data_IF_063179940574
#
_entry.id   IF_063179940574
#
_cell.length_a   1.000
_cell.length_b   1.000
_cell.length_c   1.000
_cell.angle_alpha   90.00
_cell.angle_beta   90.00
_cell.angle_gamma   90.00
#
_symmetry.space_group_name_H-M   'P 1'
#
loop_
_entity.id
_entity.type
_entity.pdbx_description
1 polymer ?
#
# COMPACT_ATOMS: atom_id res chain seq x y z
N UNK A 1 15.83 12.08 -4.92
CA UNK A 1 15.85 13.89 -5.06
C UNK A 1 14.79 14.02 -5.49
N UNK A 2 13.57 13.91 -6.28
CA UNK A 2 12.53 14.90 -7.03
C UNK A 2 11.70 14.77 -6.16
N UNK A 3 11.14 13.89 -4.82
CA UNK A 3 10.41 14.19 -4.28
C UNK A 3 10.51 15.05 -2.62
N UNK A 4 12.14 15.48 -2.67
CA UNK A 4 12.62 15.89 -1.75
C UNK A 4 13.01 17.78 -2.38
N UNK A 5 12.32 18.33 -3.49
CA UNK A 5 12.57 19.03 -3.90
C UNK A 5 10.78 19.68 -3.96
N UNK A 6 9.94 18.71 -3.96
CA UNK A 6 8.28 18.75 -4.32
C UNK A 6 8.03 18.73 -2.91
N UNK A 7 8.28 18.53 -2.11
CA UNK A 7 7.53 18.64 -0.60
C UNK A 7 8.03 19.00 0.64
N UNK A 8 7.42 19.61 1.49
CA UNK A 8 8.24 19.90 2.73
C UNK A 8 8.45 19.04 4.01
N UNK A 9 7.81 18.23 3.66
CA UNK A 9 7.70 16.90 4.18
C UNK A 9 9.51 15.95 4.30
N UNK A 10 9.40 15.44 5.61
CA UNK A 10 10.67 14.84 6.37
C UNK A 10 10.79 13.53 5.56
N UNK A 11 11.44 13.31 4.75
CA UNK A 11 11.98 11.70 3.69
C UNK A 11 12.60 11.13 4.51
N UNK A 12 12.16 9.46 4.54
CA UNK A 12 12.34 8.40 4.97
C UNK A 12 12.77 7.25 3.76
N UNK A 13 13.71 6.77 3.87
CA UNK A 13 14.14 5.91 2.70
C UNK A 13 14.61 4.61 3.66
N UNK A 14 14.13 3.51 3.14
CA UNK A 14 14.23 2.03 3.40
C UNK A 14 16.30 1.86 3.34
N UNK A 15 16.38 1.41 4.03
CA UNK A 15 18.14 1.31 4.02
C UNK A 15 19.15 2.50 4.68
N UNK A 16 18.24 3.82 4.73
CA UNK A 16 18.84 4.63 5.59
C UNK A 16 19.75 3.94 6.63
N UNK A 17 18.45 3.63 7.48
CA UNK A 17 18.71 3.14 9.28
C UNK A 17 18.33 1.58 9.57
N UNK A 18 18.23 1.52 10.24
CA UNK A 18 17.56 -0.30 11.02
C UNK A 18 15.99 0.33 10.95
N UNK A 19 15.32 -0.89 10.17
CA UNK A 19 13.90 -1.09 9.87
C UNK A 19 13.33 -0.12 11.21
N UNK A 20 13.11 -0.92 12.06
CA UNK A 20 12.70 -0.33 13.78
C UNK A 20 12.99 0.86 13.53
N UNK A 21 14.19 1.77 14.07
CA UNK A 21 14.32 3.25 14.09
C UNK A 21 13.54 3.98 12.56
N UNK A 22 13.99 3.52 11.90
CA UNK A 22 13.15 4.30 10.38
C UNK A 22 11.82 4.96 10.61
N UNK A 23 10.57 3.91 11.07
CA UNK A 23 9.51 3.66 11.98
C UNK A 23 9.36 4.78 12.91
N UNK A 24 10.33 4.50 14.06
CA UNK A 24 10.09 5.75 14.68
C UNK A 24 10.47 6.64 14.63
N UNK A 25 11.11 7.02 13.59
CA UNK A 25 11.63 8.77 13.18
C UNK A 25 10.49 9.20 12.69
N UNK A 26 10.00 8.33 11.87
CA UNK A 26 8.80 8.88 10.56
C UNK A 26 7.56 9.20 11.68
N UNK A 27 7.25 8.56 12.48
CA UNK A 27 6.18 8.71 13.19
C UNK A 27 6.63 9.86 14.41
N UNK A 28 7.49 9.97 14.73
CA UNK A 28 8.13 11.39 15.61
C UNK A 28 8.06 12.55 14.41
N UNK A 29 8.24 12.62 13.52
CA UNK A 29 8.33 13.73 12.82
C UNK A 29 6.74 14.33 12.35
N UNK A 30 5.80 13.33 12.69
CA UNK A 30 4.61 13.77 11.97
C UNK A 30 3.92 14.40 10.81
N UNK A 31 4.67 15.09 10.01
CA UNK A 31 4.84 15.01 8.19
C UNK A 31 6.01 14.60 7.84
N UNK A 32 5.80 13.50 7.57
CA UNK A 32 6.80 12.83 6.84
C UNK A 32 6.56 11.41 5.52
N UNK A 33 7.11 11.50 4.79
CA UNK A 33 7.30 10.55 4.03
C UNK A 33 7.94 9.36 3.75
N UNK A 34 7.43 8.19 3.95
CA UNK A 34 7.83 6.96 3.94
C UNK A 34 8.21 5.78 2.91
N UNK A 35 9.02 5.67 2.59
CA UNK A 35 9.32 5.06 0.90
C UNK A 35 10.16 3.96 1.50
N UNK A 36 9.24 2.84 0.65
CA UNK A 36 9.89 1.50 1.34
C UNK A 36 9.78 0.42 0.36
N UNK A 37 10.30 -0.83 0.03
CA UNK A 37 9.32 -2.04 -1.06
C UNK A 37 8.23 -2.43 -0.77
N UNK A 38 7.63 -3.38 -1.19
CA UNK A 38 6.54 -4.24 -0.82
C UNK A 38 6.87 -5.01 0.48
N UNK A 39 8.28 -5.22 0.86
CA UNK A 39 8.34 -6.23 2.05
C UNK A 39 8.87 -5.00 2.75
N UNK A 40 8.88 -4.02 3.11
CA UNK A 40 8.82 -3.03 4.02
C UNK A 40 8.00 -3.22 5.29
N UNK A 41 6.53 -3.11 4.48
CA UNK A 41 5.23 -2.79 5.14
C UNK A 41 4.50 -3.93 5.94
N UNK A 42 5.43 -5.45 5.54
CA UNK A 42 4.97 -6.32 6.53
C UNK A 42 5.08 -6.30 8.04
N UNK A 43 6.59 -5.58 8.33
CA UNK A 43 6.79 -5.22 9.49
C UNK A 43 6.69 -3.89 10.36
N UNK A 44 6.01 -2.55 9.34
CA UNK A 44 5.77 -1.65 9.66
C UNK A 44 4.41 -1.62 10.72
N UNK A 45 4.82 -0.86 11.58
CA UNK A 45 3.32 -1.13 12.72
C UNK A 45 3.61 0.75 13.35
N UNK A 46 2.61 1.32 12.64
CA UNK A 46 2.20 3.20 12.82
C UNK A 46 0.42 3.48 12.66
N UNK A 47 0.07 2.89 14.13
CA UNK A 47 -1.37 3.20 14.28
C UNK A 47 -1.62 4.51 14.39
N UNK A 48 -2.84 5.10 14.24
CA UNK A 48 -3.42 6.42 14.29
C UNK A 48 -2.99 7.26 13.13
N UNK A 49 -3.33 8.81 13.66
CA UNK A 49 -2.92 9.86 12.92
C UNK A 49 -1.57 9.86 12.13
N UNK A 50 -0.57 9.15 12.77
CA UNK A 50 0.66 8.90 11.72
C UNK A 50 0.51 8.77 10.68
N UNK A 51 -0.50 7.19 10.35
CA UNK A 51 -0.15 7.18 9.01
C UNK A 51 -2.00 7.30 8.11
N UNK A 52 -1.78 8.65 7.44
CA UNK A 52 -3.10 8.87 6.66
C UNK A 52 -3.05 8.46 5.29
N UNK A 53 -1.84 8.76 4.59
CA UNK A 53 -1.84 8.33 3.12
C UNK A 53 -0.78 7.23 2.93
N UNK A 54 -1.44 5.99 2.11
CA UNK A 54 -0.30 4.76 2.07
C UNK A 54 -0.82 5.02 0.09
N UNK A 55 0.43 5.05 -0.63
CA UNK A 55 0.52 4.73 -2.13
C UNK A 55 1.27 3.72 -2.69
N UNK A 56 0.70 2.96 -3.02
CA UNK A 56 1.27 1.76 -3.79
C UNK A 56 1.32 2.07 -5.77
N UNK A 57 2.54 2.13 -5.98
CA UNK A 57 2.87 2.30 -7.18
C UNK A 57 2.78 1.13 -8.19
N UNK A 58 2.75 0.07 -7.68
CA UNK A 58 2.30 -1.27 -8.26
C UNK A 58 1.80 -2.05 -8.09
N UNK A 59 0.94 -3.05 -8.03
CA UNK A 59 0.06 -4.30 -7.15
C UNK A 59 1.42 -5.27 -6.94
N UNK A 60 1.42 -5.83 -5.48
CA UNK A 60 2.62 -6.47 -5.23
C UNK A 60 2.65 -7.73 -5.57
N UNK A 61 2.78 -8.39 -7.07
CA UNK A 61 2.97 -9.24 -7.51
C UNK A 61 4.59 -9.57 -6.81
N UNK A 62 4.77 -10.82 -6.67
CA UNK A 62 6.28 -11.12 -6.36
C UNK A 62 7.05 -11.23 -7.54
N UNK A 63 8.48 -10.36 -7.51
CA UNK A 63 9.23 -10.64 -8.17
C UNK A 63 9.90 -11.80 -8.81
N UNK A 64 10.11 -12.37 -9.87
CA UNK A 64 9.87 -13.86 -10.40
C UNK A 64 11.54 -14.22 -10.20
N UNK A 65 12.12 -13.62 -9.14
CA UNK A 65 13.60 -13.87 -9.06
C UNK A 65 13.99 -15.02 -7.99
N UNK A 66 13.03 -15.24 -6.97
CA UNK A 66 12.77 -16.99 -5.87
C UNK A 66 12.96 -17.54 -6.60
N UNK A 67 14.06 -18.45 -6.50
CA UNK A 67 14.09 -20.06 -7.18
C UNK A 67 12.74 -21.06 -6.77
N UNK A 68 12.12 -20.41 -5.40
CA UNK A 68 11.34 -21.22 -4.63
C UNK A 68 9.92 -20.88 -5.28
N UNK A 69 9.66 -19.74 -5.83
CA UNK A 69 8.96 -19.17 -7.00
C UNK A 69 8.95 -19.74 -8.21
N UNK A 70 9.77 -19.88 -8.33
CA UNK A 70 10.11 -20.66 -10.25
C UNK A 70 9.42 -22.13 -9.84
N UNK A 71 10.50 -23.06 -9.07
CA UNK A 71 10.15 -24.19 -8.69
C UNK A 71 8.29 -24.64 -8.57
N UNK A 72 7.51 -23.44 -7.70
CA UNK A 72 6.16 -24.13 -7.31
C UNK A 72 5.45 -23.85 -8.52
N UNK A 73 5.87 -22.26 -9.48
CA UNK A 73 5.41 -22.30 -11.01
C UNK A 73 5.51 -23.30 -11.81
N UNK A 74 6.36 -23.88 -11.50
CA UNK A 74 6.89 -25.02 -12.35
C UNK A 74 6.16 -25.63 -12.43
N UNK A 75 6.08 -26.96 -11.16
CA UNK A 75 5.39 -27.79 -10.57
C UNK A 75 3.65 -27.58 -10.86
N UNK A 76 2.95 -26.34 -10.67
CA UNK A 76 1.91 -26.26 -11.83
C UNK A 76 1.61 -26.16 -12.86
N UNK A 77 2.76 -25.48 -13.81
CA UNK A 77 2.46 -25.79 -15.57
C UNK A 77 2.88 -27.04 -15.82
N UNK A 78 3.86 -28.00 -15.38
CA UNK A 78 3.91 -29.46 -15.23
C UNK A 78 2.73 -30.31 -14.97
N UNK A 79 2.18 -29.93 -14.40
CA UNK A 79 0.49 -30.53 -13.48
C UNK A 79 -0.94 -30.11 -14.48
N UNK A 80 -0.35 -28.88 -15.71
CA UNK A 80 -1.43 -28.10 -16.30
C UNK A 80 -2.54 -26.97 -15.75
N UNK A 81 -2.08 -26.49 -14.57
CA UNK A 81 -2.39 -25.71 -13.87
C UNK A 81 -2.08 -24.34 -14.86
N UNK A 82 -2.36 -23.11 -14.31
CA UNK A 82 -1.91 -22.05 -14.54
C UNK A 82 -1.41 -21.05 -13.37
N UNK A 83 -0.11 -21.60 -13.17
CA UNK A 83 0.65 -20.95 -12.26
C UNK A 83 0.59 -19.13 -11.72
N UNK A 84 0.02 -18.55 -12.80
CA UNK A 84 -0.51 -16.87 -12.39
C UNK A 84 -1.50 -17.18 -11.91
N UNK A 85 -2.71 -17.16 -12.31
CA UNK A 85 -4.03 -17.81 -11.39
C UNK A 85 -3.82 -18.23 -10.42
N UNK A 86 -3.05 -19.75 -10.04
CA UNK A 86 -3.05 -20.39 -8.56
C UNK A 86 -2.27 -20.04 -8.27
N UNK A 87 -1.01 -19.46 -8.28
CA UNK A 87 0.07 -18.83 -7.25
C UNK A 87 0.00 -17.21 -7.24
N UNK A 88 0.61 -16.82 -8.01
CA UNK A 88 0.90 -15.07 -8.25
C UNK A 88 -0.28 -14.22 -8.21
N UNK A 89 -1.48 -14.70 -8.70
CA UNK A 89 -2.91 -13.54 -8.09
C UNK A 89 -3.27 -13.58 -7.29
N UNK A 90 -3.23 -15.00 -6.52
CA UNK A 90 -3.73 -14.79 -4.89
C UNK A 90 -2.51 -14.57 -3.95
N UNK A 91 -1.21 -14.56 -4.19
CA UNK A 91 -0.58 -14.11 -3.06
C UNK A 91 -0.33 -12.67 -3.45
N UNK A 92 -0.33 -11.76 -4.60
CA UNK A 92 -0.56 -10.72 -4.83
C UNK A 92 -1.59 -10.09 -3.95
N UNK A 93 -2.92 -10.55 -4.00
CA UNK A 93 -4.57 -10.20 -3.55
C UNK A 93 -3.96 -10.00 -2.00
N UNK A 94 -3.34 -11.22 -1.13
CA UNK A 94 -3.31 -11.55 0.09
C UNK A 94 -2.50 -10.29 0.63
N UNK A 95 -1.45 -9.72 -0.39
CA UNK A 95 -0.06 -8.94 0.09
C UNK A 95 -1.13 -7.26 0.14
N UNK A 96 -1.79 -6.95 -0.82
CA UNK A 96 -2.49 -6.52 -1.18
C UNK A 96 -3.81 -5.70 -0.09
N UNK A 97 -3.85 -6.93 0.46
CA UNK A 97 -5.17 -6.81 1.56
C UNK A 97 -4.24 -6.37 2.87
N UNK A 98 -2.76 -7.13 2.94
CA UNK A 98 -1.91 -6.58 4.25
C UNK A 98 -1.27 -5.30 4.33
N UNK A 99 -1.36 -4.70 2.91
CA UNK A 99 -0.73 -3.12 3.01
C UNK A 99 -1.88 -2.22 3.09
N UNK A 100 -3.51 -2.14 2.61
CA UNK A 100 -4.44 -1.65 3.46
C UNK A 100 -5.03 -1.95 4.59
N UNK A 101 -4.62 -2.93 5.67
CA UNK A 101 -4.79 -3.42 6.76
C UNK A 101 -3.77 -2.76 7.37
N UNK A 102 -2.64 -2.06 7.03
CA UNK A 102 -1.98 -1.40 7.41
C UNK A 102 -2.40 0.27 7.87
N UNK A 103 -2.94 0.76 6.97
CA UNK A 103 -3.40 2.06 6.92
C UNK A 103 -4.72 2.13 8.15
N UNK A 104 -5.59 1.04 7.96
CA UNK A 104 -7.22 0.73 9.17
C UNK A 104 -6.87 -0.03 9.61
N UNK A 105 -6.25 -0.21 11.17
CA UNK A 105 -6.11 -0.78 12.37
C UNK A 105 -7.39 -1.02 12.93
N UNK A 106 -7.97 0.30 13.67
CA UNK A 106 -9.08 0.21 14.59
C UNK A 106 -10.38 0.79 13.75
N UNK A 107 -11.28 0.85 14.33
CA UNK A 107 -12.49 1.61 13.67
C UNK A 107 -12.68 3.07 13.59
N UNK A 108 -11.53 3.80 14.49
CA UNK A 108 -11.34 5.06 14.19
C UNK A 108 -10.47 5.91 13.73
N UNK A 109 -9.64 4.40 12.90
CA UNK A 109 -8.36 4.95 11.93
C UNK A 109 -9.09 5.65 10.45
N UNK A 110 -8.89 6.26 9.93
CA UNK A 110 -8.65 7.38 8.93
C UNK A 110 -7.63 6.90 7.87
N UNK A 111 -8.13 7.26 6.73
CA UNK A 111 -6.89 7.31 5.42
C UNK A 111 -7.61 7.04 4.34
N UNK A 112 -6.53 7.32 3.34
CA UNK A 112 -6.75 7.03 1.84
C UNK A 112 -5.44 5.95 1.22
N UNK A 113 -6.37 5.32 0.61
CA UNK A 113 -5.44 4.49 -0.01
C UNK A 113 -5.36 4.50 -1.78
N UNK A 114 -3.97 4.85 -2.46
CA UNK A 114 -4.04 5.21 -3.74
C UNK A 114 -3.74 4.20 -4.24
N UNK A 115 -3.47 3.22 -5.46
CA UNK A 115 -3.17 2.63 -5.82
C UNK A 115 -3.19 3.04 -7.77
N UNK A 116 -1.34 3.00 -8.00
CA UNK A 116 -1.00 3.99 -9.11
C UNK A 116 -0.80 3.19 -10.37
N UNK A 117 -1.41 1.68 -10.05
CA UNK A 117 -1.32 0.85 -10.88
C UNK A 117 -2.48 0.42 -12.12
N UNK A 118 -2.58 0.98 -13.58
CA UNK A 118 -2.71 0.87 -14.22
C UNK A 118 -3.87 -0.79 -14.51
N UNK A 119 -3.00 -1.87 -14.58
CA UNK A 119 -3.67 -3.03 -14.77
C UNK A 119 -4.97 -3.60 -13.57
N UNK A 120 -5.21 -2.53 -12.96
CA UNK A 120 -6.84 -2.71 -11.92
C UNK A 120 -7.97 -2.09 -12.75
N UNK A 121 -7.82 -1.61 -13.45
CA UNK A 121 -8.55 -1.58 -15.14
C UNK A 121 -8.14 -1.93 -15.87
N UNK A 122 -7.16 -2.50 -16.40
CA UNK A 122 -6.81 -3.38 -17.84
C UNK A 122 -6.84 -3.87 -17.94
N UNK A 123 -6.78 -4.63 -16.44
CA UNK A 123 -6.45 -6.49 -17.07
C UNK A 123 -8.08 -7.01 -16.33
N UNK A 124 -8.35 -8.28 -16.58
CA UNK A 124 -9.62 -9.09 -16.25
C UNK A 124 -9.70 -9.56 -14.64
N UNK A 125 -8.56 -9.48 -14.30
CA UNK A 125 -8.15 -9.82 -12.70
C UNK A 125 -7.98 -8.58 -12.08
N UNK A 126 -8.41 -7.14 -12.49
CA UNK A 126 -7.93 -6.04 -11.69
C UNK A 126 -9.63 -5.96 -10.72
N UNK A 127 -10.71 -6.48 -11.31
CA UNK A 127 -11.61 -6.61 -10.40
C UNK A 127 -11.45 -7.51 -9.43
N UNK A 128 -10.67 -8.68 -9.68
CA UNK A 128 -10.77 -9.54 -8.18
C UNK A 128 -9.77 -8.97 -6.96
N UNK A 129 -8.99 -7.73 -7.11
CA UNK A 129 -8.12 -7.54 -6.56
C UNK A 129 -9.07 -6.21 -5.66
N UNK A 130 -9.86 -5.39 -6.60
CA UNK A 130 -10.69 -4.46 -5.78
C UNK A 130 -12.03 -5.24 -4.74
N UNK A 131 -12.97 -6.46 -5.30
CA UNK A 131 -13.44 -7.17 -4.91
C UNK A 131 -13.00 -7.67 -3.66
N UNK A 132 -11.55 -7.86 -3.20
CA UNK A 132 -11.17 -8.75 -2.28
C UNK A 132 -10.71 -7.77 -1.25
N UNK A 133 -10.70 -6.47 -1.57
CA UNK A 133 -10.29 -5.01 -0.59
C UNK A 133 -11.34 -4.57 0.56
N UNK A 134 -11.51 -4.46 2.11
CA UNK A 134 -12.23 -4.11 2.84
C UNK A 134 -13.44 -3.52 1.96
N UNK A 135 -14.63 -3.43 2.03
CA UNK A 135 -15.56 -2.40 1.80
C UNK A 135 -15.36 -1.08 2.01
N UNK A 136 -15.21 -0.26 1.23
CA UNK A 136 -14.79 1.73 1.62
C UNK A 136 -15.00 2.16 0.09
N UNK A 137 -15.79 3.66 0.50
CA UNK A 137 -15.58 4.38 -1.05
C UNK A 137 -14.46 4.67 -2.18
N UNK A 138 -15.08 4.38 -3.03
CA UNK A 138 -13.77 4.34 -3.93
C UNK A 138 -13.95 5.58 -5.48
N UNK A 139 -12.72 6.38 -5.25
CA UNK A 139 -12.82 7.46 -6.52
C UNK A 139 -11.47 7.30 -7.51
N UNK A 140 -11.57 7.61 -9.03
CA UNK A 140 -10.26 7.49 -9.48
C UNK A 140 -10.30 9.25 -9.68
N UNK A 141 -10.69 10.25 -9.15
CA UNK A 141 -10.83 11.78 -9.02
C UNK A 141 -10.01 12.34 -7.60
N UNK A 142 -8.82 12.95 -8.12
CA UNK A 142 -7.93 13.50 -7.37
C UNK A 142 -8.52 14.71 -6.38
N UNK A 143 -9.87 15.03 -7.12
CA UNK A 143 -10.56 15.84 -5.94
C UNK A 143 -11.36 15.63 -4.85
N UNK A 144 -11.79 14.70 -5.13
CA UNK A 144 -12.00 13.36 -3.82
C UNK A 144 -11.36 13.21 -2.79
N UNK A 145 -9.67 12.99 -2.98
CA UNK A 145 -8.89 12.69 -1.70
C UNK A 145 -8.46 14.33 -1.34
N UNK A 146 -8.22 15.12 -2.29
CA UNK A 146 -7.95 16.47 -1.49
C UNK A 146 -9.36 16.50 -0.69
N UNK A 147 -10.81 16.55 -0.84
CA UNK A 147 -11.95 17.17 0.15
C UNK A 147 -11.86 15.82 1.19
N UNK A 148 -11.33 14.73 1.24
CA UNK A 148 -11.40 14.03 2.18
C UNK A 148 -10.80 14.59 3.05
N UNK A 149 -9.05 14.87 2.39
CA UNK A 149 -8.44 15.58 3.41
C UNK A 149 -8.66 16.57 4.22
N UNK A 150 -9.21 17.43 3.46
CA UNK A 150 -9.75 19.16 4.00
C UNK A 150 -10.51 18.54 5.13
N UNK A 151 -11.91 17.79 4.79
CA UNK A 151 -12.98 17.60 5.51
C UNK A 151 -12.12 17.18 6.99
N UNK A 152 -11.82 15.83 7.32
CA UNK A 152 -10.63 15.82 8.26
C UNK A 152 -10.17 16.70 8.89
N UNK A 153 -9.51 17.87 8.32
CA UNK A 153 -8.53 18.73 9.12
C UNK A 153 -9.69 19.90 9.85
N UNK A 154 -10.69 19.94 8.93
CA UNK A 154 -12.23 20.89 9.57
C UNK A 154 -13.05 20.22 11.13
N UNK A 155 -13.16 18.79 11.01
CA UNK A 155 -13.18 17.86 11.97
C UNK A 155 -12.14 17.52 13.03
N UNK A 156 -10.91 18.17 12.73
CA UNK A 156 -9.93 17.82 13.72
C UNK A 156 -9.55 19.22 15.02
N UNK A 157 -9.95 20.35 13.88
CA UNK A 157 -10.27 21.89 14.33
C UNK A 157 -11.38 21.77 15.27
N UNK A 158 -12.47 21.19 15.05
CA UNK A 158 -13.81 21.34 15.86
C UNK A 158 -14.47 22.08 15.15
N UNK A 159 -14.43 22.85 13.82
CA UNK A 159 -15.07 23.43 13.03
C UNK A 159 -16.26 22.20 12.20
N UNK A 160 -17.38 22.25 12.36
CA UNK A 160 -18.65 22.04 11.45
C UNK A 160 -19.29 23.11 10.71
#
# INVERSE_FOLDING_TARGET
>A
DRLAHATDCALFTQGEMPHARLVDAFKEAGNGVLLGTSSFWEGVDVPGPALSLVILDKLPFATPDSPLQRAREKAVREAGGDAFRELSLPQAQIRLKQGFGRLLRTVDDRGVVAILDARLWTKSYGREFLADLPPCPRTDRFEDVTHFFAADALAAAGIS
#
